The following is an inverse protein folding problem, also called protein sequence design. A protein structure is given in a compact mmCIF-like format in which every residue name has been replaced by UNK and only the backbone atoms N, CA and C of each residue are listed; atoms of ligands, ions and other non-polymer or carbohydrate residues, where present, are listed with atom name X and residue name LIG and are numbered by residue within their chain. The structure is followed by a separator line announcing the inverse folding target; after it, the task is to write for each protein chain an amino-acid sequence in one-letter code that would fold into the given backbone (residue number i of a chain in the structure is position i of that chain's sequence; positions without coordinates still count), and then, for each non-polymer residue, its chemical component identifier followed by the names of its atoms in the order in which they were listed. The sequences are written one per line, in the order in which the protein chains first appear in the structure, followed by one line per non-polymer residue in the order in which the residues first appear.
data_IF_337372920588
#
_entry.id   IF_337372920588
#
_cell.length_a   1.000
_cell.length_b   1.000
_cell.length_c   1.000
_cell.angle_alpha   90.00
_cell.angle_beta   90.00
_cell.angle_gamma   90.00
#
_symmetry.space_group_name_H-M   'P 1'
#
loop_
_entity.id
_entity.type
_entity.pdbx_description
1 polymer ?
#
# COMPACT_ATOMS: atom_id res chain seq x y z
N UNK A 1 10.22 -16.55 -24.05
CA UNK A 1 9.78 -16.81 -22.49
C UNK A 1 8.53 -16.55 -21.87
N UNK A 2 7.97 -17.83 -21.38
CA UNK A 2 6.65 -17.85 -20.53
C UNK A 2 7.06 -17.79 -19.14
N UNK A 3 5.99 -16.39 -19.21
CA UNK A 3 5.89 -15.26 -18.13
C UNK A 3 4.68 -16.35 -17.70
N UNK A 4 5.19 -17.18 -16.54
CA UNK A 4 4.24 -18.14 -15.62
C UNK A 4 4.18 -16.68 -14.62
N UNK A 5 2.54 -16.23 -14.93
CA UNK A 5 1.71 -15.57 -13.94
C UNK A 5 1.86 -15.69 -12.46
N UNK A 6 3.46 -14.93 -12.19
CA UNK A 6 3.67 -15.28 -10.29
C UNK A 6 2.80 -15.14 -9.32
N UNK A 7 2.08 -16.06 -9.42
CA UNK A 7 0.97 -15.51 -8.55
C UNK A 7 1.13 -14.99 -7.35
N UNK A 8 1.91 -15.72 -6.57
CA UNK A 8 2.71 -15.64 -5.06
C UNK A 8 3.39 -13.89 -4.88
N UNK A 9 4.11 -13.64 -6.54
CA UNK A 9 4.06 -12.20 -6.49
C UNK A 9 3.36 -11.35 -6.97
N UNK A 10 2.01 -11.43 -7.14
CA UNK A 10 0.78 -11.02 -7.05
C UNK A 10 0.02 -10.93 -5.84
N UNK A 11 0.02 -11.60 -4.97
CA UNK A 11 -0.42 -11.77 -3.54
C UNK A 11 0.34 -10.94 -2.86
N UNK A 12 1.71 -10.74 -2.81
CA UNK A 12 2.63 -10.63 -2.37
C UNK A 12 2.37 -8.74 -2.31
N UNK A 13 2.05 -8.86 -3.58
CA UNK A 13 2.51 -6.90 -4.19
C UNK A 13 0.57 -6.68 -3.50
N UNK A 14 -0.44 -7.23 -3.86
CA UNK A 14 -1.83 -7.14 -3.29
C UNK A 14 -1.44 -6.76 -1.52
N UNK A 15 -1.16 -7.55 -0.75
CA UNK A 15 -0.83 -7.72 0.43
C UNK A 15 -0.33 -6.26 1.04
N UNK A 16 0.83 -5.97 0.18
CA UNK A 16 1.81 -4.55 0.48
C UNK A 16 1.22 -3.39 0.30
N UNK A 17 0.34 -3.09 -0.85
CA UNK A 17 -0.72 -2.36 -0.89
C UNK A 17 -1.63 -1.92 0.17
N UNK A 18 -2.13 -3.07 0.73
CA UNK A 18 -3.08 -3.39 1.88
C UNK A 18 -2.62 -2.67 2.97
N UNK A 19 -0.93 -3.35 3.31
CA UNK A 19 -0.66 -3.13 4.62
C UNK A 19 -0.28 -1.66 4.72
N UNK A 20 0.20 -1.14 3.53
CA UNK A 20 0.38 0.77 3.18
C UNK A 20 -0.69 1.27 3.39
N UNK A 21 -1.74 1.12 2.67
CA UNK A 21 -3.31 1.31 3.34
C UNK A 21 -3.73 1.71 4.99
N UNK A 22 -3.38 0.88 5.63
CA UNK A 22 -3.51 0.21 7.10
C UNK A 22 -2.69 1.09 7.81
N UNK A 23 -1.51 1.11 7.55
CA UNK A 23 -0.56 2.02 7.80
C UNK A 23 -0.89 3.35 7.93
N UNK A 24 -1.31 4.08 6.24
CA UNK A 24 -1.90 5.47 6.52
C UNK A 24 -2.93 5.87 7.24
N UNK A 25 -3.70 4.87 7.40
CA UNK A 25 -4.95 5.42 8.04
C UNK A 25 -4.99 5.00 9.79
N UNK A 26 -4.09 4.32 9.85
CA UNK A 26 -3.23 4.19 11.15
C UNK A 26 -3.11 5.38 11.60
N UNK A 27 -2.14 5.61 10.96
CA UNK A 27 -1.17 6.93 11.19
C UNK A 27 -2.09 8.43 11.35
N UNK A 28 -3.14 8.20 10.49
CA UNK A 28 -4.13 9.51 10.58
C UNK A 28 -5.16 9.43 11.85
N UNK A 29 -5.05 8.29 12.37
CA UNK A 29 -5.96 7.58 13.76
C UNK A 29 -5.59 7.83 14.93
N UNK A 30 -3.78 7.69 14.63
CA UNK A 30 -2.62 8.27 15.69
C UNK A 30 -2.62 9.67 15.98
N UNK A 31 -2.65 10.34 14.44
CA UNK A 31 -2.47 12.03 14.43
C UNK A 31 -3.41 12.44 15.15
N UNK A 32 -4.53 11.79 15.27
CA UNK A 32 -5.91 12.39 15.65
C UNK A 32 -5.86 11.81 17.15
N UNK A 33 -5.26 11.33 17.89
CA UNK A 33 -5.00 10.82 19.30
C UNK A 33 -6.64 9.84 19.19
N UNK A 34 -6.95 9.37 18.16
CA UNK A 34 -8.05 8.17 17.99
C UNK A 34 -9.36 8.97 17.67
N UNK A 35 -9.26 9.97 17.17
CA UNK A 35 -10.48 10.84 17.32
C UNK A 35 -10.72 11.62 15.79
N UNK A 36 -11.04 10.63 14.76
CA UNK A 36 -11.58 11.15 13.84
C UNK A 36 -12.70 11.90 13.63
N UNK A 37 -13.09 13.20 13.13
CA UNK A 37 -14.26 13.80 12.67
C UNK A 37 -14.17 14.07 10.94
N UNK A 38 -15.48 14.65 10.58
CA UNK A 38 -15.46 15.68 9.30
C UNK A 38 -14.77 16.84 9.94
N UNK A 39 -13.62 17.94 9.01
CA UNK A 39 -13.17 17.22 7.83
C UNK A 39 -11.62 16.53 7.49
N UNK A 40 -11.02 15.42 8.94
CA UNK A 40 -10.34 14.96 8.94
C UNK A 40 -10.32 13.82 8.11
N UNK A 41 -11.70 12.86 8.26
CA UNK A 41 -11.84 11.79 7.09
C UNK A 41 -11.57 11.65 5.76
N UNK A 42 -12.79 12.85 5.01
CA UNK A 42 -12.28 13.21 4.02
C UNK A 42 -10.80 13.51 3.55
N UNK A 43 -10.29 14.45 3.78
CA UNK A 43 -8.93 14.73 4.08
C UNK A 43 -8.00 13.51 3.95
N UNK A 44 -8.15 12.38 5.16
CA UNK A 44 -7.73 10.97 4.82
C UNK A 44 -7.81 9.98 3.27
N UNK A 45 -9.04 9.83 3.07
CA UNK A 45 -9.00 9.21 2.33
C UNK A 45 -9.01 10.17 0.87
N UNK A 46 -8.71 11.57 0.61
CA UNK A 46 -7.98 12.07 -0.54
C UNK A 46 -6.69 12.11 -0.63
N UNK A 47 -5.80 12.21 0.38
CA UNK A 47 -4.58 11.82 0.86
C UNK A 47 -4.12 10.62 0.30
N UNK A 48 -5.04 9.36 0.65
CA UNK A 48 -5.41 8.16 0.79
C UNK A 48 -4.80 7.40 -0.82
N UNK A 49 -5.79 8.28 -1.41
CA UNK A 49 -5.73 8.17 -2.94
C UNK A 49 -4.72 8.43 -4.51
N UNK A 50 -3.70 9.62 -3.51
CA UNK A 50 -2.78 9.96 -4.11
C UNK A 50 -1.46 9.31 -3.75
N UNK A 51 -1.42 8.35 -2.22
CA UNK A 51 -0.15 7.52 -1.76
C UNK A 51 -0.13 6.56 -2.02
N UNK A 52 -1.04 6.10 -2.23
CA UNK A 52 -1.66 4.62 -2.85
C UNK A 52 -1.27 3.83 -3.84
N UNK A 53 -1.37 4.60 -4.92
CA UNK A 53 -0.79 4.75 -6.36
C UNK A 53 0.67 4.99 -6.33
N UNK A 54 1.01 6.10 -5.71
CA UNK A 54 2.50 6.35 -5.37
C UNK A 54 3.51 4.81 -4.71
N UNK A 55 2.94 4.49 -3.53
CA UNK A 55 3.52 3.51 -3.34
C UNK A 55 3.67 2.32 -3.95
N UNK A 56 1.84 1.83 -4.86
CA UNK A 56 2.16 0.50 -5.59
C UNK A 56 3.53 1.07 -6.68
N UNK A 57 3.51 2.23 -7.34
CA UNK A 57 4.51 2.31 -8.27
C UNK A 57 5.63 2.03 -7.79
N UNK A 58 6.81 2.98 -6.74
CA UNK A 58 7.55 2.47 -5.55
C UNK A 58 8.14 1.01 -5.77
N UNK A 59 7.18 0.42 -5.40
CA UNK A 59 7.00 -0.74 -5.13
C UNK A 59 7.38 -1.95 -6.41
N UNK A 60 6.81 -1.34 -7.21
CA UNK A 60 7.12 -1.80 -8.70
C UNK A 60 8.59 -1.55 -9.35
N UNK A 61 8.70 -0.26 -9.12
CA UNK A 61 10.20 0.87 -9.73
C UNK A 61 11.35 -0.38 -8.95
N UNK A 62 11.08 -0.73 -7.67
CA UNK A 62 12.06 -1.49 -6.87
C UNK A 62 12.21 -2.79 -7.43
N UNK A 63 11.70 -3.08 -7.80
CA UNK A 63 11.65 -4.70 -8.83
C UNK A 63 11.25 -5.53 -7.51
N UNK A 64 10.52 -5.40 -5.96
CA UNK A 64 10.11 -6.31 -5.09
C UNK A 64 10.14 -7.42 -5.21
N UNK A 65 9.14 -7.49 -6.14
CA UNK A 65 8.29 -8.93 -6.46
C UNK A 65 9.25 -10.01 -7.43
N UNK A 66 10.63 -9.23 -8.32
CA UNK A 66 10.96 -10.55 -9.17
C UNK A 66 11.93 -11.00 -8.76
N UNK A 67 12.31 -11.42 -7.23
CA UNK A 67 12.68 -12.17 -6.86
C UNK A 67 12.72 -12.89 -5.53
N UNK A 68 10.78 -12.81 -5.63
CA UNK A 68 10.70 -13.00 -4.22
C UNK A 68 11.00 -14.46 -3.34
N UNK A 69 12.31 -14.15 -2.45
CA UNK A 69 13.37 -15.10 -1.95
C UNK A 69 13.73 -16.31 -2.68
N UNK A 70 14.71 -16.16 -3.18
CA UNK A 70 15.53 -17.17 -3.49
C UNK A 70 16.85 -18.15 -2.08
N UNK A 71 15.67 -18.49 -1.50
CA UNK A 71 16.20 -19.19 0.03
C UNK A 71 15.56 -20.65 -0.24
#
# INVERSE_FOLDING_TARGET
MKASTNWRAWLAFGHDVVAAALAWIGLYWLRYNLELHEPQLSDMLQTLAWVLPLQAGIFLAFGLYRGLWRF
#
